data_IF_321629129122
#
_entry.id   IF_321629129122
#
_cell.length_a   1.000
_cell.length_b   1.000
_cell.length_c   1.000
_cell.angle_alpha   90.00
_cell.angle_beta   90.00
_cell.angle_gamma   90.00
#
_symmetry.space_group_name_H-M   'P 1'
#
loop_
_entity.id
_entity.type
_entity.pdbx_description
1 polymer ?
#
# COMPACT_ATOMS: atom_id res chain seq x y z
N UNK A 1 -22.54 0.84 22.75
CA UNK A 1 -21.94 1.98 21.89
C UNK A 1 -20.24 1.39 22.45
N UNK A 2 -19.48 0.94 21.43
CA UNK A 2 -18.16 0.39 22.14
C UNK A 2 -17.43 1.13 21.88
N UNK A 3 -16.89 2.15 22.48
CA UNK A 3 -15.48 3.13 22.59
C UNK A 3 -14.29 2.10 22.07
N UNK A 4 -14.28 2.27 21.02
CA UNK A 4 -13.21 2.08 20.42
C UNK A 4 -12.15 2.53 20.73
N UNK A 5 -11.46 1.97 21.23
CA UNK A 5 -9.77 2.16 21.67
C UNK A 5 -8.70 3.08 20.41
N UNK A 6 -8.89 3.99 20.50
CA UNK A 6 -7.47 4.27 19.26
C UNK A 6 -6.05 3.75 19.62
N UNK A 7 -6.13 3.22 18.95
CA UNK A 7 -4.32 2.94 18.56
C UNK A 7 -3.16 4.39 18.56
N UNK A 8 -2.38 4.08 18.76
CA UNK A 8 -0.62 4.82 18.90
C UNK A 8 -0.75 5.35 16.89
N UNK A 9 -0.85 4.04 16.62
CA UNK A 9 -0.92 4.31 14.72
C UNK A 9 -2.26 4.85 14.55
N UNK A 10 -3.79 4.57 14.87
CA UNK A 10 -4.68 5.86 14.53
C UNK A 10 -4.01 7.23 14.60
N UNK A 11 -3.57 7.44 15.62
CA UNK A 11 -3.63 8.73 16.26
C UNK A 11 -2.42 9.37 15.57
N UNK A 12 -1.45 8.77 15.24
CA UNK A 12 -0.43 8.66 14.75
C UNK A 12 -0.89 9.90 13.16
N UNK A 13 -1.37 8.79 12.19
CA UNK A 13 -1.63 8.84 10.81
C UNK A 13 -3.19 9.52 10.79
N UNK A 14 -3.85 9.68 12.05
CA UNK A 14 -4.63 10.64 11.95
C UNK A 14 -4.12 12.36 11.82
N UNK A 15 -3.24 12.88 13.03
CA UNK A 15 -2.57 13.59 13.08
C UNK A 15 -2.14 14.08 11.75
N UNK A 16 -1.21 12.96 11.14
CA UNK A 16 -0.43 13.42 10.11
C UNK A 16 -1.80 13.65 8.63
N UNK A 17 -2.75 13.35 8.50
CA UNK A 17 -3.68 13.62 7.55
C UNK A 17 -4.34 15.27 7.83
N UNK A 18 -4.59 15.46 9.21
CA UNK A 18 -4.86 16.65 9.74
C UNK A 18 -4.23 17.78 9.76
N UNK A 19 -3.01 17.73 9.76
CA UNK A 19 -2.08 18.61 10.00
C UNK A 19 -1.98 19.12 8.00
N UNK A 20 -2.63 18.58 7.30
CA UNK A 20 -1.85 19.60 5.38
C UNK A 20 -3.33 19.26 5.13
N UNK A 21 -3.93 19.93 3.93
CA UNK A 21 -4.90 19.71 3.21
C UNK A 21 -4.83 19.04 1.97
N UNK A 22 -3.53 18.36 1.67
CA UNK A 22 -3.24 17.38 0.70
C UNK A 22 -1.65 17.04 1.11
N UNK A 23 -1.71 15.61 0.74
CA UNK A 23 -0.18 14.69 1.33
C UNK A 23 0.23 14.48 -0.19
N UNK A 24 -0.27 13.70 -0.64
CA UNK A 24 0.25 13.00 -1.60
C UNK A 24 -0.05 13.56 -3.38
N UNK A 25 0.15 13.07 -4.47
CA UNK A 25 0.26 14.11 -5.99
C UNK A 25 -1.47 13.74 -6.31
N UNK A 26 -1.77 12.95 -5.46
CA UNK A 26 -2.87 12.52 -6.28
C UNK A 26 -2.87 11.28 -7.75
N UNK A 27 -1.67 11.03 -7.61
CA UNK A 27 -0.98 10.32 -8.65
C UNK A 27 -0.98 8.34 -8.42
N UNK A 28 -1.22 7.63 -9.04
CA UNK A 28 -1.14 6.34 -8.79
C UNK A 28 0.50 6.23 -8.90
N UNK A 29 0.93 5.09 -7.80
CA UNK A 29 2.15 4.60 -7.77
C UNK A 29 2.75 3.82 -9.09
N UNK A 30 3.87 4.00 -9.87
CA UNK A 30 4.17 3.91 -10.83
C UNK A 30 4.63 2.36 -11.06
N UNK A 31 4.92 1.99 -9.86
CA UNK A 31 5.26 0.41 -9.60
C UNK A 31 4.06 -0.30 -9.37
N UNK A 32 2.86 0.17 -8.93
CA UNK A 32 1.36 -0.45 -9.35
C UNK A 32 1.37 -0.46 -10.67
N UNK A 33 1.22 0.92 -11.30
CA UNK A 33 1.21 1.03 -12.61
C UNK A 33 1.55 0.12 -13.88
N UNK A 34 3.10 -0.21 -13.03
CA UNK A 34 4.00 -1.06 -14.17
C UNK A 34 3.66 -2.60 -13.97
N UNK A 35 2.95 -3.28 -13.04
CA UNK A 35 2.93 -4.01 -12.48
C UNK A 35 1.09 -5.03 -12.83
N UNK A 36 0.45 -4.21 -12.30
CA UNK A 36 -0.81 -3.93 -12.44
C UNK A 36 -1.79 -3.89 -13.60
N UNK A 37 -1.57 -2.75 -14.84
CA UNK A 37 -1.73 -2.53 -15.43
C UNK A 37 -2.07 -3.77 -16.90
N UNK A 38 -1.33 -4.57 -17.17
CA UNK A 38 -2.07 -5.85 -17.45
C UNK A 38 -2.54 -7.29 -17.01
N UNK A 39 -3.41 -7.17 -16.02
CA UNK A 39 -3.65 -8.22 -14.89
C UNK A 39 -5.25 -7.48 -15.26
N UNK A 40 -6.23 -8.72 -15.62
CA UNK A 40 -7.35 -8.65 -16.04
C UNK A 40 -8.52 -7.98 -14.91
N UNK A 41 -8.94 -6.89 -15.13
CA UNK A 41 -9.88 -6.38 -13.67
C UNK A 41 -10.56 -7.78 -13.05
N UNK A 42 -10.42 -7.36 -11.58
CA UNK A 42 -11.22 -8.46 -10.96
C UNK A 42 -11.76 -7.82 -9.19
N UNK A 43 -11.34 -8.07 -7.99
CA UNK A 43 -10.81 -7.25 -7.24
C UNK A 43 -10.32 -6.96 -6.39
N UNK A 44 -9.80 -6.25 -6.45
CA UNK A 44 -8.56 -5.63 -5.37
C UNK A 44 -8.65 -5.57 -3.77
N UNK A 45 -7.65 -4.88 -3.17
CA UNK A 45 -7.31 -4.86 -1.97
C UNK A 45 -6.47 -3.78 -1.76
N UNK A 46 -6.70 -2.27 -1.75
CA UNK A 46 -5.33 -1.55 -1.28
C UNK A 46 -5.42 -1.25 0.00
N UNK A 47 -3.99 -1.51 0.48
CA UNK A 47 -3.95 -1.43 2.30
C UNK A 47 -2.34 -0.66 2.12
N UNK A 48 -3.41 0.29 3.01
CA UNK A 48 -2.91 2.07 3.63
C UNK A 48 -3.16 2.92 2.36
N UNK A 49 -4.49 2.85 1.76
CA UNK A 49 -5.19 3.26 0.67
C UNK A 49 -4.10 5.01 0.51
N UNK A 50 -4.53 5.72 1.57
CA UNK A 50 -4.39 6.91 2.08
C UNK A 50 -5.29 7.91 0.87
N UNK A 51 -4.89 8.90 0.29
CA UNK A 51 -5.82 9.52 -0.06
C UNK A 51 -6.49 9.16 -1.50
N UNK A 52 -6.09 7.68 -1.66
CA UNK A 52 -7.16 6.90 -2.72
C UNK A 52 -6.72 6.41 -4.16
N UNK A 53 -5.35 6.85 -4.52
CA UNK A 53 -4.57 7.69 -5.67
C UNK A 53 -4.61 6.19 -6.76
N UNK A 54 -3.87 5.30 -5.78
CA UNK A 54 -3.99 3.82 -6.38
C UNK A 54 -5.09 3.06 -6.20
N UNK A 55 -6.35 3.36 -5.74
CA UNK A 55 -7.55 2.69 -5.78
C UNK A 55 -8.44 3.33 -6.38
N UNK A 56 -8.03 4.64 -6.72
CA UNK A 56 -9.34 5.32 -8.40
C UNK A 56 -8.52 5.15 -9.34
N UNK A 57 -7.25 5.01 -9.88
CA UNK A 57 -6.38 4.33 -10.75
C UNK A 57 -7.35 3.04 -11.06
N UNK A 58 -6.80 2.09 -10.22
CA UNK A 58 -7.71 0.90 -10.14
C UNK A 58 -8.95 0.51 -10.69
N UNK A 59 -9.69 1.56 -9.93
CA UNK A 59 -11.34 1.25 -10.21
C UNK A 59 -11.61 1.92 -11.98
N UNK A 60 -10.81 3.28 -12.76
CA UNK A 60 -10.44 3.61 -13.58
C UNK A 60 -10.29 2.32 -14.27
N UNK A 61 -9.51 1.31 -14.02
CA UNK A 61 -9.08 0.05 -14.79
C UNK A 61 -10.51 -0.65 -14.83
N UNK A 62 -11.68 -0.52 -14.13
CA UNK A 62 -12.95 -1.92 -14.32
C UNK A 62 -12.20 -2.09 -12.70
N UNK A 63 -11.55 -2.07 -11.92
CA UNK A 63 -11.48 -3.26 -10.78
C UNK A 63 -12.64 -2.73 -9.91
N UNK A 64 -13.10 -3.67 -8.61
CA UNK A 64 -13.52 -3.21 -7.74
C UNK A 64 -12.51 -3.50 -6.47
N UNK A 65 -12.66 -2.07 -6.10
CA UNK A 65 -11.68 -1.92 -4.84
C UNK A 65 -12.14 -2.08 -3.64
N UNK A 66 -11.52 -2.69 -2.82
CA UNK A 66 -11.80 -2.05 -1.47
C UNK A 66 -10.70 -1.28 -1.03
N UNK A 67 -10.73 -0.69 -0.58
CA UNK A 67 -9.19 0.52 -0.17
C UNK A 67 -9.16 1.18 1.24
N UNK A 68 -8.48 0.55 2.23
CA UNK A 68 -8.26 0.74 3.52
C UNK A 68 -7.05 1.50 4.28
N UNK A 69 -7.69 2.14 5.14
CA UNK A 69 -6.49 3.05 6.11
C UNK A 69 -7.04 3.49 7.12
N UNK A 70 -6.23 3.36 8.28
CA UNK A 70 -6.22 3.65 9.39
C UNK A 70 -6.67 4.84 9.78
N UNK A 71 -6.59 6.01 8.93
CA UNK A 71 -7.02 7.33 8.64
C UNK A 71 -8.41 7.75 8.29
N UNK A 72 -9.30 8.04 8.82
CA UNK A 72 -10.68 8.63 8.52
C UNK A 72 -10.94 9.82 7.66
N UNK A 73 -9.74 10.91 8.16
CA UNK A 73 -9.52 12.03 7.54
C UNK A 73 -8.82 11.88 5.62
N UNK A 74 -7.94 10.69 5.66
CA UNK A 74 -7.44 10.04 4.52
C UNK A 74 -8.69 9.46 3.48
N UNK A 75 -9.32 8.61 4.16
CA UNK A 75 -10.82 7.81 3.65
C UNK A 75 -11.66 8.69 3.12
N UNK A 76 -12.15 9.88 3.51
CA UNK A 76 -12.87 11.18 3.14
C UNK A 76 -12.75 11.66 1.92
N UNK A 77 -11.02 11.83 2.23
CA UNK A 77 -10.14 12.88 0.73
C UNK A 77 -10.12 11.65 -0.40
N UNK A 78 -10.20 10.56 0.00
CA UNK A 78 -9.74 9.77 -1.30
C UNK A 78 -11.12 9.07 -1.66
N UNK A 79 -12.84 9.03 -0.37
CA UNK A 79 -14.22 9.44 -1.75
C UNK A 79 -14.06 10.09 -2.31
N UNK A 80 -13.90 11.45 -2.25
CA UNK A 80 -14.19 12.75 -2.55
C UNK A 80 -13.53 12.31 -4.20
N UNK A 81 -11.76 11.98 -3.87
CA UNK A 81 -11.35 11.75 -5.15
C UNK A 81 -12.06 10.75 -6.02
N UNK A 82 -12.57 9.75 -5.67
CA UNK A 82 -13.02 8.94 -6.39
C UNK A 82 -14.48 9.63 -6.79
N UNK A 83 -14.78 10.45 -6.10
CA UNK A 83 -16.48 10.61 -6.83
C UNK A 83 -16.00 11.49 -7.77
N UNK A 84 -14.99 12.77 -8.12
CA UNK A 84 -14.58 13.01 -8.80
C UNK A 84 -13.45 12.67 -9.99
N UNK A 85 -13.69 11.50 -9.84
CA UNK A 85 -12.78 10.70 -11.21
C UNK A 85 -14.38 10.01 -11.67
N UNK A 86 -15.13 9.63 -11.52
CA UNK A 86 -16.21 9.00 -11.60
C UNK A 86 -16.28 7.39 -11.45
N UNK A 87 -15.58 7.02 -10.22
CA UNK A 87 -15.30 6.10 -10.02
C UNK A 87 -15.94 5.20 -8.46
N UNK A 88 -16.39 6.49 -7.99
CA UNK A 88 -16.62 5.79 -6.50
C UNK A 88 -17.53 5.07 -6.43
N UNK A 89 -18.46 4.12 -7.02
CA UNK A 89 -19.34 3.34 -7.01
C UNK A 89 -18.63 1.71 -7.33
N UNK A 90 -17.22 1.92 -7.84
CA UNK A 90 -16.88 0.92 -7.65
C UNK A 90 -15.27 0.98 -6.47
N UNK A 91 -15.61 1.57 -5.66
CA UNK A 91 -14.53 1.76 -4.53
C UNK A 91 -15.30 1.62 -3.17
N UNK A 92 -15.51 0.52 -2.17
CA UNK A 92 -15.40 0.46 -0.77
C UNK A 92 -14.37 0.62 0.00
N UNK A 93 -14.46 2.10 0.46
CA UNK A 93 -13.66 2.60 1.23
C UNK A 93 -13.96 2.31 3.08
N UNK A 94 -12.76 1.42 3.80
CA UNK A 94 -13.29 1.43 5.02
C UNK A 94 -11.48 1.31 6.14
N UNK A 95 -12.32 2.18 7.38
CA UNK A 95 -11.42 1.77 8.00
C UNK A 95 -10.85 0.69 8.74
N UNK A 96 -9.40 0.21 8.74
CA UNK A 96 -8.97 -0.44 9.63
C UNK A 96 -7.67 0.13 10.31
N UNK A 97 -7.24 -0.51 11.10
CA UNK A 97 -5.75 -0.61 11.73
C UNK A 97 -5.65 -2.05 11.58
N UNK A 98 -5.14 -2.42 10.40
CA UNK A 98 -4.61 -3.46 10.07
C UNK A 98 -3.83 -5.05 10.72
N UNK A 99 -3.05 -3.93 12.22
CA UNK A 99 -2.73 -4.51 13.30
C UNK A 99 -3.56 -5.16 13.89
N UNK A 100 -4.85 -4.89 13.86
CA UNK A 100 -6.19 -5.39 14.62
C UNK A 100 -7.04 -5.64 13.60
N UNK A 101 -7.34 -5.34 12.89
CA UNK A 101 -8.69 -5.93 11.90
C UNK A 101 -7.95 -5.66 10.61
N UNK A 102 -8.41 -6.88 9.84
CA UNK A 102 -8.71 -7.25 8.49
C UNK A 102 -9.39 -7.39 7.66
N UNK A 103 -9.92 -6.85 6.27
CA UNK A 103 -11.00 -6.86 5.77
C UNK A 103 -10.86 -8.37 5.28
N UNK A 104 -12.65 -8.95 5.28
CA UNK A 104 -12.78 -10.31 4.88
C UNK A 104 -12.95 -10.58 3.41
N UNK A 105 -12.40 -11.43 2.32
CA UNK A 105 -12.47 -12.24 1.66
C UNK A 105 -11.51 -12.67 1.07
N UNK A 106 -11.83 -12.98 -0.54
CA UNK A 106 -10.05 -13.27 -1.32
C UNK A 106 -10.43 -12.13 -2.36
N UNK A 107 -9.25 -11.94 -3.05
CA UNK A 107 -9.07 -10.67 -3.82
C UNK A 107 -7.98 -11.08 -4.81
N UNK A 108 -8.41 -10.88 -6.23
CA UNK A 108 -7.56 -10.78 -7.35
C UNK A 108 -6.35 -10.42 -7.65
N UNK A 109 -6.35 -9.09 -6.73
CA UNK A 109 -4.99 -8.25 -6.14
C UNK A 109 -4.72 -7.88 -4.85
N UNK A 110 -3.98 -8.03 -4.16
CA UNK A 110 -3.84 -7.26 -2.89
C UNK A 110 -2.58 -6.53 -3.12
N UNK A 111 -2.49 -4.88 -3.27
CA UNK A 111 -1.44 -4.10 -3.09
C UNK A 111 -0.99 -3.54 -1.62
N UNK A 112 -0.09 -3.16 -1.74
CA UNK A 112 0.94 -3.00 -0.48
C UNK A 112 1.59 -2.04 -0.91
N UNK A 113 1.49 -0.40 -1.44
CA UNK A 113 2.48 0.51 -2.32
C UNK A 113 2.84 0.95 -0.86
N UNK A 114 4.61 1.00 -0.64
CA UNK A 114 4.97 2.16 0.34
C UNK A 114 4.39 1.40 1.62
N UNK A 115 3.54 0.75 2.28
CA UNK A 115 2.94 0.16 3.45
C UNK A 115 4.03 0.03 4.58
N UNK A 116 4.32 1.18 5.36
CA UNK A 116 5.42 1.23 6.46
C UNK A 116 4.79 2.26 7.29
N UNK A 117 4.69 2.36 8.44
CA UNK A 117 4.75 2.99 9.79
C UNK A 117 5.51 3.55 10.68
N UNK A 118 5.79 4.50 10.95
CA UNK A 118 7.17 5.27 12.02
C UNK A 118 6.87 4.36 13.56
N UNK A 119 5.59 4.32 13.81
CA UNK A 119 5.11 4.23 14.97
C UNK A 119 4.38 2.71 15.31
N UNK A 120 4.98 1.69 14.02
CA UNK A 120 4.50 0.36 14.28
C UNK A 120 5.49 -0.44 14.71
N UNK A 121 4.83 -1.83 15.64
CA UNK A 121 5.06 -2.29 16.69
C UNK A 121 6.71 -3.47 15.60
N UNK A 122 7.43 -3.98 16.50
CA UNK A 122 8.41 -4.83 15.88
C UNK A 122 7.24 -6.26 15.20
N UNK A 123 7.65 -6.50 14.02
CA UNK A 123 7.50 -7.14 13.33
C UNK A 123 5.64 -7.18 12.45
N UNK A 124 5.17 -6.43 12.85
CA UNK A 124 3.66 -5.41 12.81
C UNK A 124 3.05 -5.81 11.09
N UNK A 125 4.31 -5.00 10.52
CA UNK A 125 4.37 -4.89 8.93
C UNK A 125 4.68 -6.43 8.59
N UNK A 126 5.53 -7.27 8.85
CA UNK A 126 5.33 -8.18 8.66
C UNK A 126 4.14 -9.89 8.82
N UNK A 127 3.38 -9.24 9.70
CA UNK A 127 2.06 -9.87 10.20
C UNK A 127 1.03 -9.17 9.53
N UNK A 128 0.68 -7.96 9.06
CA UNK A 128 0.25 -7.72 8.04
C UNK A 128 0.31 -8.25 6.66
N UNK A 129 1.28 -8.29 6.41
CA UNK A 129 1.81 -8.95 4.82
C UNK A 129 1.44 -10.29 4.62
N UNK A 130 1.70 -11.19 5.56
CA UNK A 130 1.21 -12.36 5.49
C UNK A 130 -0.83 -12.13 5.58
N UNK A 131 -1.11 -11.85 6.54
CA UNK A 131 -2.68 -11.36 6.37
C UNK A 131 -3.05 -11.39 4.59
N UNK A 132 -1.85 -10.10 4.43
CA UNK A 132 -2.07 -9.54 2.94
C UNK A 132 -2.18 -11.35 1.86
N UNK A 133 -1.24 -11.68 1.90
CA UNK A 133 -0.76 -13.26 1.58
C UNK A 133 -1.92 -13.98 1.32
N UNK A 134 -2.58 -14.22 2.74
CA UNK A 134 -3.80 -15.34 2.57
C UNK A 134 -5.07 -14.56 2.14
N UNK A 135 -5.38 -13.16 2.39
CA UNK A 135 -6.71 -13.03 1.32
C UNK A 135 -5.84 -12.73 -0.48
N UNK A 136 -5.20 -13.24 -0.61
CA UNK A 136 -5.19 -13.16 -2.22
C UNK A 136 -5.57 -14.44 -2.24
N UNK A 137 -6.63 -14.27 -3.60
CA UNK A 137 -7.11 -15.63 -4.14
C UNK A 137 -6.75 -16.61 -4.98
N UNK A 138 -6.73 -17.81 -5.49
CA UNK A 138 -5.99 -18.57 -6.42
C UNK A 138 -6.43 -18.27 -7.67
N UNK A 139 -4.83 -17.82 -8.05
CA UNK A 139 -4.20 -16.97 -9.58
C UNK A 139 -4.42 -15.50 -9.14
N UNK A 140 -4.56 -14.91 -8.13
CA UNK A 140 -4.48 -13.86 -7.47
C UNK A 140 -3.12 -13.23 -7.83
N UNK A 141 -2.75 -12.27 -7.22
CA UNK A 141 -2.00 -11.27 -6.87
C UNK A 141 -1.72 -10.91 -6.09
N UNK A 142 -0.40 -11.19 -5.25
CA UNK A 142 0.21 -9.90 -3.96
C UNK A 142 1.16 -9.02 -4.73
N UNK A 143 1.04 -7.50 -4.38
CA UNK A 143 1.75 -6.46 -5.22
C UNK A 143 2.08 -5.62 -3.57
N UNK A 144 3.47 -5.62 -3.58
CA UNK A 144 4.34 -5.02 -2.24
C UNK A 144 5.45 -4.29 -3.13
N UNK A 145 5.44 -3.29 -2.67
CA UNK A 145 6.76 -1.92 -2.98
C UNK A 145 6.88 -1.28 -1.81
N UNK A 146 8.09 -1.32 -1.64
CA UNK A 146 8.43 -0.20 -0.86
C UNK A 146 10.00 0.49 -0.99
N UNK A 147 10.44 0.72 -0.25
CA UNK A 147 11.81 1.70 -0.27
C UNK A 147 12.98 1.28 -0.13
N UNK A 148 14.05 1.14 -0.88
CA UNK A 148 15.17 0.57 -0.59
C UNK A 148 16.37 1.03 0.15
N UNK A 149 16.12 2.42 0.22
CA UNK A 149 17.09 3.46 1.06
C UNK A 149 16.33 5.29 1.44
N UNK A 150 17.37 5.92 1.64
CA UNK A 150 16.78 7.50 1.66
C UNK A 150 17.27 7.86 -0.20
N UNK A 151 16.33 9.03 0.10
CA UNK A 151 16.68 9.72 -1.02
C UNK A 151 17.84 10.18 -1.16
N UNK A 152 18.69 10.26 -2.42
CA UNK A 152 20.34 10.82 -2.56
C UNK A 152 20.43 12.71 -1.89
N UNK A 153 19.58 13.21 -2.08
CA UNK A 153 19.47 14.47 -1.03
C UNK A 153 19.37 14.36 0.39
N UNK A 154 18.62 13.13 0.75
CA UNK A 154 18.87 13.36 2.01
C UNK A 154 20.70 12.78 2.67
N UNK A 155 20.88 13.80 3.17
CA UNK A 155 22.14 13.78 3.94
C UNK A 155 22.26 13.50 5.37
N UNK A 156 21.29 14.10 6.27
CA UNK A 156 21.42 13.75 7.78
C UNK A 156 20.31 12.58 7.77
N UNK A 157 21.08 11.01 7.53
CA UNK A 157 20.56 9.72 7.12
C UNK A 157 20.29 8.76 8.47
N UNK A 158 18.84 9.16 9.45
CA UNK A 158 18.66 8.38 10.52
C UNK A 158 19.04 7.10 10.33
N UNK A 159 19.18 6.02 11.27
CA UNK A 159 19.49 4.48 11.12
C UNK A 159 17.70 3.91 11.42
N UNK A 160 17.59 3.68 9.89
CA UNK A 160 16.59 3.24 9.47
C UNK A 160 16.60 1.85 8.63
N UNK A 161 15.99 1.16 9.05
CA UNK A 161 15.62 -0.07 8.34
C UNK A 161 15.47 -0.28 7.23
N UNK A 162 15.68 -0.30 6.03
CA UNK A 162 14.71 -0.48 4.69
C UNK A 162 14.84 -2.07 4.44
N UNK A 163 13.65 -2.77 4.64
CA UNK A 163 13.39 -4.43 4.57
C UNK A 163 14.31 -4.49 3.16
N UNK A 164 15.07 -5.45 2.83
CA UNK A 164 15.41 -5.94 1.36
C UNK A 164 14.17 -7.16 0.77
N UNK A 165 14.07 -7.53 -0.58
CA UNK A 165 13.20 -7.82 -0.94
C UNK A 165 13.38 -9.62 -0.26
N UNK A 166 14.38 -10.15 -0.21
CA UNK A 166 14.52 -11.03 0.72
C UNK A 166 14.17 -11.37 1.61
N UNK A 167 14.46 -10.39 2.75
CA UNK A 167 13.81 -10.15 4.34
C UNK A 167 12.09 -10.50 4.18
N UNK A 168 11.72 -9.62 2.97
CA UNK A 168 10.14 -9.04 2.71
C UNK A 168 9.68 -10.97 2.78
N UNK A 169 10.31 -11.59 1.63
CA UNK A 169 10.08 -13.14 1.21
C UNK A 169 9.97 -14.12 2.05
N UNK A 170 11.19 -14.17 2.75
CA UNK A 170 11.20 -14.98 3.96
C UNK A 170 10.46 -14.52 5.05
N UNK A 171 10.28 -13.09 5.35
CA UNK A 171 8.82 -12.80 6.80
C UNK A 171 7.66 -13.23 5.45
N UNK A 172 7.55 -13.34 5.02
CA UNK A 172 6.24 -13.93 4.24
C UNK A 172 6.21 -15.23 4.59
N UNK A 173 7.38 -15.86 4.25
CA UNK A 173 7.15 -17.31 4.42
C UNK A 173 6.34 -18.39 3.74
N UNK A 174 5.86 -18.17 2.40
CA UNK A 174 5.09 -18.71 1.22
C UNK A 174 5.45 -20.01 0.94
N UNK A 175 4.61 -20.90 1.11
CA UNK A 175 4.75 -22.22 0.35
C UNK A 175 4.92 -21.94 -1.18
N UNK A 176 4.98 -23.90 -1.63
CA UNK A 176 4.63 -24.06 -2.77
C UNK A 176 3.86 -23.55 -4.08
N UNK A 177 2.97 -23.37 -2.89
CA UNK A 177 1.73 -22.84 -3.85
C UNK A 177 1.91 -20.81 -4.46
N UNK A 178 2.86 -20.61 -4.45
CA UNK A 178 3.08 -18.85 -4.78
C UNK A 178 4.30 -19.64 -6.04
N UNK A 179 4.46 -18.59 -6.82
CA UNK A 179 5.40 -17.79 -8.01
C UNK A 179 6.10 -16.47 -7.08
N UNK A 180 7.00 -16.50 -7.82
CA UNK A 180 7.90 -14.88 -7.59
C UNK A 180 7.61 -14.58 -9.81
N UNK A 181 6.53 -13.88 -9.72
CA UNK A 181 6.79 -12.95 -10.58
C UNK A 181 7.55 -12.12 -11.08
N UNK A 182 7.66 -11.24 -10.41
CA UNK A 182 8.69 -9.87 -10.11
C UNK A 182 9.12 -9.74 -9.04
N UNK A 183 10.86 -9.66 -8.91
CA UNK A 183 11.72 -9.41 -7.78
C UNK A 183 12.72 -8.46 -8.45
N UNK A 184 12.30 -7.01 -8.34
CA UNK A 184 12.75 -5.96 -8.80
C UNK A 184 13.44 -4.57 -8.16
N UNK A 185 14.44 -4.19 -8.35
CA UNK A 185 15.00 -3.08 -7.87
C UNK A 185 14.94 -1.33 -8.81
N UNK A 186 14.12 -0.61 -8.90
CA UNK A 186 14.06 0.24 -9.81
C UNK A 186 14.56 1.81 -9.07
N UNK A 187 15.53 2.55 -9.60
CA UNK A 187 15.80 3.56 -9.66
C UNK A 187 15.15 4.48 -10.35
N UNK A 188 14.66 5.97 -9.60
CA UNK A 188 13.77 6.51 -9.83
C UNK A 188 13.75 8.23 -9.45
N UNK A 189 13.68 8.94 -10.48
CA UNK A 189 14.23 10.11 -9.93
C UNK A 189 12.80 10.74 -8.78
N UNK A 190 13.44 11.56 -8.34
CA UNK A 190 11.99 12.19 -6.83
C UNK A 190 12.39 13.61 -6.91
N UNK A 191 11.69 14.52 -6.61
CA UNK A 191 11.26 15.99 -6.28
C UNK A 191 11.14 15.99 -4.60
N UNK A 192 11.96 16.31 -4.29
CA UNK A 192 11.61 16.51 -2.27
C UNK A 192 11.42 18.05 -2.06
N UNK A 193 10.49 17.86 -0.97
CA UNK A 193 9.29 19.03 -0.98
C UNK A 193 10.24 20.41 -0.73
N UNK A 194 11.06 20.85 -0.68
CA UNK A 194 11.78 22.32 -1.44
C UNK A 194 12.41 21.97 -2.71
N UNK A 195 12.04 21.18 -3.27
CA UNK A 195 12.24 21.03 -4.60
C UNK A 195 13.58 20.28 -5.39
N UNK A 196 14.06 19.72 -3.96
CA UNK A 196 15.26 19.14 -4.48
C UNK A 196 15.19 17.86 -5.23
N UNK A 197 15.97 17.89 -6.60
CA UNK A 197 16.11 16.63 -7.18
C UNK A 197 16.96 15.14 -6.82
N UNK A 198 16.53 14.41 -6.70
CA UNK A 198 17.65 13.29 -6.64
C UNK A 198 16.85 11.84 -6.54
N UNK A 199 17.65 10.91 -6.45
CA UNK A 199 17.51 9.64 -6.92
C UNK A 199 17.16 8.58 -5.74
N UNK A 200 16.35 7.67 -5.44
CA UNK A 200 15.84 7.05 -4.78
C UNK A 200 15.44 5.91 -5.42
N UNK A 201 16.25 4.30 -5.10
CA UNK A 201 15.71 2.89 -5.30
C UNK A 201 14.78 2.25 -4.39
N UNK A 202 13.49 2.49 -4.81
CA UNK A 202 12.61 1.07 -4.50
C UNK A 202 12.50 0.06 -4.90
N UNK A 203 12.03 -1.35 -4.19
CA UNK A 203 12.10 -2.26 -4.57
C UNK A 203 10.23 -2.75 -4.57
N UNK A 204 10.13 -3.65 -5.66
CA UNK A 204 9.03 -4.45 -6.09
C UNK A 204 8.98 -5.72 -6.04
N UNK A 205 8.11 -6.48 -5.62
CA UNK A 205 7.60 -8.03 -5.41
C UNK A 205 6.00 -8.04 -5.81
N UNK A 206 6.35 -8.80 -7.10
CA UNK A 206 4.70 -9.54 -7.73
C UNK A 206 4.80 -11.05 -7.37
N UNK A 207 4.06 -11.76 -6.64
CA UNK A 207 3.96 -12.68 -6.17
C UNK A 207 2.64 -13.31 -6.41
N UNK A 208 2.66 -14.56 -7.36
CA UNK A 208 1.34 -14.84 -7.65
C UNK A 208 0.49 -16.14 -6.94
N UNK A 209 -0.63 -16.39 -6.39
CA UNK A 209 -0.88 -17.72 -5.89
C UNK A 209 -1.29 -18.58 -6.51
N UNK A 210 -0.57 -19.60 -6.75
CA UNK A 210 -1.30 -20.74 -8.29
C UNK A 210 -1.74 -21.73 -7.70
N UNK A 211 -2.49 -22.31 -6.15
CA UNK A 211 -2.64 -23.04 -5.87
C UNK A 211 -3.88 -22.69 -4.43
#
# INVERSE_FOLDING_TARGET
MSEGTTTGTQEFWEGFYQDRDQIWTGKPNPLLVREAASLDPGTALDLGCGEGADAVWLAGLGWRVTAVDVSSTALRRAAVHAEQAGVGERIVFAEHDLAQSFPDGEFDLVSAQFFHSPVAQDDERTKVLRRAAEAVGIGGVLLIAGHAGWPSFIEDRHDVHFPTMDEVLDGLALGADWSVETKDAVEREITGPEGQVGLRTDTVLRLRRVR
#
